data_IF_361930234073
#
_entry.id   IF_361930234073
#
_cell.length_a   1.000
_cell.length_b   1.000
_cell.length_c   1.000
_cell.angle_alpha   90.00
_cell.angle_beta   90.00
_cell.angle_gamma   90.00
#
_symmetry.space_group_name_H-M   'P 1'
#
loop_
_entity.id
_entity.type
_entity.pdbx_description
1 polymer ?
#
# COMPACT_ATOMS: atom_id res chain seq x y z
N UNK A 1 26.94 -8.73 13.29
CA UNK A 1 27.07 -7.70 12.78
C UNK A 1 25.19 -8.00 12.03
N UNK A 2 24.63 -7.43 12.37
CA UNK A 2 23.45 -7.55 11.41
C UNK A 2 23.12 -7.21 10.52
N UNK A 3 23.01 -7.01 9.24
CA UNK A 3 22.66 -5.83 7.72
C UNK A 3 21.49 -5.76 8.08
N UNK A 4 21.08 -4.27 8.45
CA UNK A 4 19.85 -3.84 8.64
C UNK A 4 19.74 -3.53 7.39
N UNK A 5 18.51 -2.85 6.62
CA UNK A 5 17.97 -2.70 5.47
C UNK A 5 17.95 -1.15 5.81
N UNK A 6 18.73 0.27 5.41
CA UNK A 6 18.54 1.66 5.78
C UNK A 6 16.75 2.22 5.47
N UNK A 7 16.20 1.66 4.28
CA UNK A 7 14.80 1.72 3.84
C UNK A 7 14.16 0.11 3.38
N UNK A 8 13.13 -0.35 4.05
CA UNK A 8 12.06 -1.27 3.64
C UNK A 8 10.69 -0.64 2.99
N UNK A 9 10.64 -1.31 1.52
CA UNK A 9 9.10 -0.57 1.06
C UNK A 9 8.33 -2.08 0.94
N UNK A 10 6.89 -1.86 1.50
CA UNK A 10 6.28 -3.05 1.53
C UNK A 10 4.59 -2.87 0.66
N UNK A 11 4.45 -3.50 -0.39
CA UNK A 11 3.18 -2.78 -1.52
C UNK A 11 2.26 -4.66 -1.30
N UNK A 12 1.29 -4.16 -0.49
CA UNK A 12 0.00 -5.03 -0.68
C UNK A 12 -0.89 -5.22 -1.44
N UNK A 13 -1.61 -5.91 -2.19
CA UNK A 13 -2.75 -5.92 -3.34
C UNK A 13 -3.60 -6.41 -2.35
N UNK A 14 -4.50 -6.15 -2.94
CA UNK A 14 -6.15 -6.53 -2.71
C UNK A 14 -6.18 -7.17 -1.00
N UNK A 15 -5.53 -6.00 -0.14
CA UNK A 15 -5.85 -6.29 1.35
C UNK A 15 -7.65 -6.69 1.99
N UNK A 16 -8.17 -6.37 1.07
CA UNK A 16 -10.00 -6.36 1.23
C UNK A 16 -10.01 -8.41 1.40
N UNK A 17 -9.04 -8.97 0.40
CA UNK A 17 -9.15 -10.43 0.01
C UNK A 17 -8.76 -11.40 1.43
N UNK A 18 -8.50 -10.65 2.67
CA UNK A 18 -7.40 -11.49 3.43
C UNK A 18 -8.15 -12.40 4.38
N UNK A 19 -10.28 -12.42 4.03
CA UNK A 19 -10.68 -13.43 4.60
C UNK A 19 -11.91 -12.28 5.09
N UNK A 20 -12.81 -12.89 6.01
CA UNK A 20 -13.59 -11.83 6.80
C UNK A 20 -13.10 -10.30 7.29
N UNK A 21 -14.47 -9.42 8.10
CA UNK A 21 -13.74 -7.99 8.40
C UNK A 21 -13.16 -8.03 9.09
N UNK A 22 -13.20 -9.30 10.20
CA UNK A 22 -12.25 -9.44 11.56
C UNK A 22 -10.84 -9.86 11.02
N UNK A 23 -10.93 -10.49 10.08
CA UNK A 23 -9.33 -10.87 9.28
C UNK A 23 -8.76 -9.77 8.91
N UNK A 24 -9.14 -8.96 8.20
CA UNK A 24 -8.97 -7.64 7.03
C UNK A 24 -9.16 -6.75 8.27
N UNK A 25 -9.73 -6.30 9.70
CA UNK A 25 -9.28 -5.92 10.52
C UNK A 25 -8.11 -5.79 11.62
N UNK A 26 -7.72 -6.93 11.72
CA UNK A 26 -6.66 -7.84 11.91
C UNK A 26 -5.45 -7.38 11.23
N UNK A 27 -5.39 -7.62 10.15
CA UNK A 27 -3.90 -7.41 9.10
C UNK A 27 -4.06 -5.85 8.40
N UNK A 28 -4.75 -5.20 8.72
CA UNK A 28 -5.11 -3.21 8.57
C UNK A 28 -4.51 -2.94 10.27
N UNK A 29 -4.79 -3.83 11.34
CA UNK A 29 -3.72 -3.41 12.55
C UNK A 29 -2.25 -3.68 12.81
N UNK A 30 -2.44 -4.69 12.11
CA UNK A 30 -0.83 -5.21 11.72
C UNK A 30 -0.07 -4.11 10.99
N UNK A 31 -0.40 -4.16 10.29
CA UNK A 31 0.07 -3.03 9.33
C UNK A 31 0.19 -1.67 10.26
N UNK A 32 -0.32 -1.19 10.42
CA UNK A 32 -0.37 0.06 11.28
C UNK A 32 0.31 -0.27 12.31
N UNK A 33 0.54 -1.17 13.24
CA UNK A 33 1.68 -1.19 14.48
C UNK A 33 2.92 -1.06 13.35
N UNK A 34 3.12 -1.78 12.72
CA UNK A 34 4.18 -1.82 11.81
C UNK A 34 5.20 -0.74 11.34
N UNK A 35 4.18 0.13 10.91
CA UNK A 35 4.50 1.70 10.86
C UNK A 35 4.51 2.42 12.23
N UNK A 36 3.70 2.24 13.51
CA UNK A 36 4.18 2.82 13.92
C UNK A 36 4.55 2.61 15.30
N UNK A 37 5.54 1.48 15.19
CA UNK A 37 6.79 1.22 15.70
C UNK A 37 8.06 1.70 15.65
N UNK A 38 7.86 3.04 16.39
CA UNK A 38 8.94 3.75 17.20
C UNK A 38 9.58 3.46 17.57
N UNK A 39 10.85 2.70 17.76
CA UNK A 39 11.46 2.61 19.36
C UNK A 39 11.42 3.62 20.19
N UNK A 40 10.41 3.09 21.54
CA UNK A 40 10.72 3.96 22.53
C UNK A 40 11.67 3.49 23.37
N UNK A 41 12.46 2.79 23.13
CA UNK A 41 13.20 2.79 23.97
C UNK A 41 14.71 3.16 24.15
N UNK A 42 15.17 3.93 22.83
CA UNK A 42 16.15 4.85 22.82
C UNK A 42 16.05 5.66 22.82
N UNK A 43 16.70 6.62 23.35
CA UNK A 43 16.56 8.16 23.35
C UNK A 43 17.73 8.51 21.93
N UNK A 44 17.36 7.99 21.33
CA UNK A 44 18.19 8.14 19.94
C UNK A 44 17.26 7.65 18.35
N UNK A 45 16.98 8.65 18.00
CA UNK A 45 15.72 8.37 16.72
C UNK A 45 16.31 7.38 15.61
N UNK A 46 16.05 5.46 16.00
CA UNK A 46 15.69 5.05 15.16
C UNK A 46 17.38 4.80 14.57
N UNK A 47 17.63 3.69 14.66
CA UNK A 47 18.77 2.21 14.10
C UNK A 47 17.74 1.47 13.80
N UNK A 48 16.99 1.41 12.94
CA UNK A 48 16.69 0.67 12.48
C UNK A 48 15.38 1.00 10.97
N UNK A 49 15.82 0.95 9.56
CA UNK A 49 15.27 1.32 8.18
C UNK A 49 14.38 1.76 8.66
N UNK A 50 13.59 3.02 8.07
CA UNK A 50 12.52 3.55 7.44
C UNK A 50 11.15 1.99 6.75
N UNK A 51 10.49 1.79 7.81
CA UNK A 51 9.56 1.40 7.06
C UNK A 51 7.95 2.07 6.32
N UNK A 52 8.56 1.84 4.85
CA UNK A 52 7.31 2.45 4.12
C UNK A 52 6.33 1.37 3.71
N UNK A 53 5.09 1.54 4.08
CA UNK A 53 3.94 0.96 3.21
C UNK A 53 2.68 1.39 2.23
N UNK A 54 2.61 0.51 1.32
CA UNK A 54 1.50 0.86 0.37
C UNK A 54 0.16 0.00 0.21
N UNK A 55 -0.91 0.40 0.78
CA UNK A 55 -2.24 -0.66 0.68
C UNK A 55 -2.94 -0.63 -0.83
N UNK A 56 -3.30 -1.06 -1.23
CA UNK A 56 -4.18 -1.13 -2.36
C UNK A 56 -4.79 -1.42 -1.95
N UNK A 57 -6.09 -1.20 -2.46
CA UNK A 57 -7.71 -1.94 -1.85
C UNK A 57 -8.76 -1.16 -2.68
N UNK A 58 -10.10 -1.84 -3.01
CA UNK A 58 -11.12 -1.43 -3.42
C UNK A 58 -11.71 -0.24 -2.69
N UNK A 59 -12.91 0.88 -2.92
CA UNK A 59 -13.59 1.41 -2.18
C UNK A 59 -14.32 1.18 -1.01
N UNK A 60 -13.62 0.75 -0.20
CA UNK A 60 -14.38 0.07 1.18
C UNK A 60 -13.99 0.58 2.48
N UNK A 61 -15.75 1.24 3.02
CA UNK A 61 -15.94 2.10 4.48
C UNK A 61 -14.86 1.56 5.44
N UNK A 62 -14.64 0.33 5.73
CA UNK A 62 -14.11 -0.48 6.83
C UNK A 62 -12.38 -0.03 6.85
N UNK A 63 -12.08 -0.37 5.77
CA UNK A 63 -10.73 -0.46 5.44
C UNK A 63 -9.99 0.69 5.65
N UNK A 64 -10.79 1.45 4.90
CA UNK A 64 -10.71 3.18 4.65
C UNK A 64 -10.70 4.01 6.20
N UNK A 65 -11.79 3.17 6.78
CA UNK A 65 -12.28 4.20 8.50
C UNK A 65 -11.05 4.05 9.01
N UNK A 66 -10.37 2.75 9.05
CA UNK A 66 -9.35 2.40 9.69
C UNK A 66 -7.94 2.66 9.61
N UNK A 67 -7.76 2.93 8.45
CA UNK A 67 -6.31 3.60 7.96
C UNK A 67 -6.72 5.19 7.64
N UNK A 68 -7.28 5.80 7.78
CA UNK A 68 -7.84 7.14 7.43
C UNK A 68 -6.41 8.01 8.03
N UNK A 69 -6.60 8.07 9.35
CA UNK A 69 -4.95 8.72 10.27
C UNK A 69 -4.30 8.31 10.06
N UNK A 70 -4.03 7.04 9.30
CA UNK A 70 -2.23 6.65 9.19
C UNK A 70 -1.86 7.17 8.43
N UNK A 71 -2.11 6.44 7.22
CA UNK A 71 -2.11 6.67 5.45
C UNK A 71 -2.91 7.61 4.41
N UNK A 72 -1.73 8.15 3.82
CA UNK A 72 -2.47 9.30 2.86
C UNK A 72 -3.52 7.80 1.81
N UNK A 73 -4.00 8.68 1.74
CA UNK A 73 -5.15 8.32 0.80
C UNK A 73 -5.17 8.53 -0.42
N UNK A 74 -4.78 7.55 -1.50
CA UNK A 74 -4.95 7.83 -3.28
C UNK A 74 -5.73 7.48 -3.52
N UNK A 75 -6.86 8.28 -4.38
CA UNK A 75 -7.87 7.84 -5.03
C UNK A 75 -7.50 7.35 -6.32
N UNK A 76 -7.12 6.12 -7.04
CA UNK A 76 -7.29 5.79 -8.54
C UNK A 76 -8.48 5.69 -8.98
N UNK A 77 -8.55 6.67 -9.92
CA UNK A 77 -10.08 6.63 -10.95
C UNK A 77 -9.09 5.62 -12.23
N UNK A 78 -10.47 5.39 -12.91
CA UNK A 78 -10.27 4.59 -14.14
C UNK A 78 -10.53 5.89 -15.20
N UNK A 79 -9.75 6.47 -15.95
CA UNK A 79 -10.30 7.61 -16.91
C UNK A 79 -10.62 6.90 -18.07
N UNK A 80 -11.62 7.43 -18.60
CA UNK A 80 -11.99 6.86 -20.20
C UNK A 80 -11.07 7.06 -21.47
N UNK A 81 -10.15 8.37 -21.24
CA UNK A 81 -9.18 8.81 -22.01
C UNK A 81 -7.90 7.61 -22.10
N UNK A 82 -7.82 7.20 -20.75
CA UNK A 82 -6.88 6.14 -20.68
C UNK A 82 -7.18 4.23 -21.23
N UNK A 83 -8.31 4.55 -21.88
CA UNK A 83 -8.77 3.37 -22.66
C UNK A 83 -8.63 4.24 -24.24
N UNK A 84 -8.34 5.19 -24.43
CA UNK A 84 -8.64 5.45 -26.17
C UNK A 84 -6.83 5.48 -26.10
N UNK A 85 -5.92 5.79 -25.23
CA UNK A 85 -4.59 5.59 -25.04
C UNK A 85 -4.27 4.25 -25.14
N UNK A 86 -4.72 3.45 -24.10
CA UNK A 86 -4.11 1.58 -24.70
C UNK A 86 -4.41 1.61 -25.66
N UNK A 87 -6.05 1.43 -26.66
CA UNK A 87 -6.40 0.87 -27.56
C UNK A 87 -5.16 1.14 -28.60
N UNK A 88 -4.97 2.84 -28.85
CA UNK A 88 -4.50 3.04 -29.64
C UNK A 88 -2.34 2.17 -29.90
N UNK A 89 -2.00 2.37 -28.19
CA UNK A 89 -1.41 1.45 -28.05
C UNK A 89 -1.23 0.53 -28.84
N UNK A 90 -2.07 -0.85 -28.11
CA UNK A 90 -2.17 -1.48 -28.60
C UNK A 90 -2.22 -1.85 -30.24
N UNK A 91 -2.87 -1.19 -30.60
CA UNK A 91 -3.57 -1.46 -32.68
C UNK A 91 -1.82 -1.03 -32.88
N UNK A 92 -1.06 0.07 -32.28
CA UNK A 92 0.10 0.28 -33.27
C UNK A 92 1.21 -0.94 -32.99
N UNK A 93 1.10 -1.72 -31.80
CA UNK A 93 1.91 -2.72 -31.23
C UNK A 93 1.09 -3.74 -32.66
N UNK A 94 0.30 -3.82 -33.28
CA UNK A 94 0.05 -5.00 -34.05
C UNK A 94 0.32 -5.10 -35.36
N UNK A 95 0.08 -3.41 -35.66
CA UNK A 95 0.36 -3.12 -37.05
C UNK A 95 2.20 -3.19 -37.53
N UNK A 96 2.58 -2.52 -35.96
CA UNK A 96 4.33 -2.97 -36.45
C UNK A 96 5.14 -4.22 -36.24
N UNK A 97 4.30 -5.20 -35.78
CA UNK A 97 4.62 -6.98 -36.32
C UNK A 97 4.05 -7.31 -37.70
#
# INVERSE_FOLDING_TARGET
MACEFDETFIIIDAINECGNDNQVSNVVHLFKSLVTQVDTSTHDPVVGGAINIALFNRDEDLIRGQLQHDFTSVQIAAHTEDLLVYTASEVDKRIRN
#
